data_IF_781879185379
#
_entry.id   IF_781879185379
#
_cell.length_a   1.000
_cell.length_b   1.000
_cell.length_c   1.000
_cell.angle_alpha   90.00
_cell.angle_beta   90.00
_cell.angle_gamma   90.00
#
_symmetry.space_group_name_H-M   'P 1'
#
loop_
_entity.id
_entity.type
_entity.pdbx_description
1 polymer ?
#
# COMPACT_ATOMS: atom_id res chain seq x y z
N UNK A 1 34.94 22.72 24.97
CA UNK A 1 34.35 22.87 23.52
C UNK A 1 34.84 21.46 22.61
N UNK A 2 36.15 21.76 22.10
CA UNK A 2 36.89 20.57 21.16
C UNK A 2 37.06 18.98 22.05
N UNK A 3 36.80 19.04 23.37
CA UNK A 3 36.58 17.53 24.07
C UNK A 3 35.59 16.82 24.06
N UNK A 4 34.73 17.84 23.94
CA UNK A 4 32.81 17.17 23.83
C UNK A 4 32.77 16.69 22.04
N UNK A 5 33.34 17.75 21.16
CA UNK A 5 33.43 17.27 19.73
C UNK A 5 34.07 15.89 19.35
N UNK A 6 35.32 15.46 20.53
CA UNK A 6 36.05 14.42 20.14
C UNK A 6 35.60 13.31 20.74
N UNK A 7 34.47 13.79 21.51
CA UNK A 7 33.43 12.54 22.37
C UNK A 7 32.36 12.01 21.57
N UNK A 8 31.90 13.28 20.77
CA UNK A 8 30.66 12.94 19.36
C UNK A 8 31.30 12.16 18.93
N UNK A 9 33.23 12.14 17.91
CA UNK A 9 33.63 11.77 17.33
C UNK A 9 33.71 10.22 16.95
N UNK A 10 34.49 10.15 18.58
CA UNK A 10 34.71 8.53 19.03
C UNK A 10 33.45 7.95 19.79
N UNK A 11 32.76 8.69 20.01
CA UNK A 11 31.73 7.75 21.18
C UNK A 11 32.19 7.02 22.39
N UNK A 12 32.01 7.03 23.05
CA UNK A 12 32.50 6.45 24.57
C UNK A 12 32.31 5.49 24.72
N UNK A 13 30.90 4.96 23.83
CA UNK A 13 30.22 3.76 23.53
C UNK A 13 30.37 3.12 22.11
N UNK A 14 31.26 3.53 21.43
CA UNK A 14 31.14 3.11 20.21
C UNK A 14 30.17 3.49 19.40
N UNK A 15 29.05 4.49 19.43
CA UNK A 15 28.76 4.92 18.70
C UNK A 15 29.04 5.90 18.25
N UNK A 16 29.77 6.39 17.99
CA UNK A 16 30.48 7.69 17.57
C UNK A 16 30.67 7.92 16.12
N UNK A 17 30.57 9.09 15.45
CA UNK A 17 30.47 9.46 13.96
C UNK A 17 31.77 8.41 12.75
N UNK A 18 32.68 8.25 13.66
CA UNK A 18 34.03 8.00 13.36
C UNK A 18 33.84 6.09 12.81
N UNK A 19 32.25 5.79 13.40
CA UNK A 19 31.83 4.16 13.45
C UNK A 19 30.41 4.15 12.30
N UNK A 20 30.26 5.10 12.09
CA UNK A 20 28.92 4.84 10.80
C UNK A 20 29.31 4.03 10.44
N UNK A 21 28.69 2.89 9.69
CA UNK A 21 28.44 2.25 8.22
C UNK A 21 27.09 2.48 7.42
N UNK A 22 27.16 2.11 6.45
CA UNK A 22 26.18 2.90 5.26
C UNK A 22 26.17 1.52 4.46
N UNK A 23 25.05 0.95 3.83
CA UNK A 23 24.99 0.46 3.02
C UNK A 23 24.94 0.50 1.62
N UNK A 24 25.76 -0.06 0.91
CA UNK A 24 25.77 0.15 -0.31
C UNK A 24 24.98 -0.70 -1.50
N UNK A 25 24.72 -0.74 -2.46
CA UNK A 25 23.67 -1.31 -2.95
C UNK A 25 24.45 -1.30 -4.64
N UNK A 26 25.06 -2.26 -5.73
CA UNK A 26 25.61 -2.20 -6.80
C UNK A 26 24.37 -1.69 -8.07
N UNK A 27 23.56 -1.80 -7.26
CA UNK A 27 22.32 -1.08 -8.61
C UNK A 27 20.87 -0.78 -7.99
N UNK A 28 21.40 0.31 -7.24
CA UNK A 28 20.20 1.17 -6.46
C UNK A 28 18.88 1.48 -7.11
N UNK A 29 19.32 1.53 -8.51
CA UNK A 29 17.74 1.71 -9.19
C UNK A 29 16.64 0.86 -8.87
N UNK A 30 17.26 -0.70 -8.90
CA UNK A 30 16.79 -1.68 -8.81
C UNK A 30 16.47 -2.27 -7.26
N UNK A 31 17.35 -2.32 -6.35
CA UNK A 31 17.50 -2.47 -4.91
C UNK A 31 18.59 -1.21 -4.50
N UNK A 32 17.40 -1.05 -3.06
CA UNK A 32 18.02 -0.02 -2.93
C UNK A 32 18.58 -0.43 -0.82
N UNK A 33 19.25 0.00 -0.12
CA UNK A 33 19.51 -0.79 0.90
C UNK A 33 19.91 0.16 1.97
N UNK A 34 19.33 0.20 3.40
CA UNK A 34 20.15 1.17 4.33
C UNK A 34 20.43 0.08 5.43
N UNK A 35 21.44 0.97 5.89
CA UNK A 35 22.04 -0.32 7.53
C UNK A 35 21.19 0.36 8.20
N UNK A 36 21.10 -0.48 9.17
CA UNK A 36 20.15 -0.11 10.66
C UNK A 36 20.81 -0.72 11.61
N UNK A 37 21.73 -1.12 11.52
CA UNK A 37 22.37 -2.43 12.33
C UNK A 37 23.17 -1.56 13.48
N UNK A 38 23.75 -2.35 14.31
CA UNK A 38 25.08 -2.06 15.40
C UNK A 38 26.08 -1.48 14.58
N UNK A 39 27.44 -0.42 14.81
CA UNK A 39 28.34 -0.59 14.52
C UNK A 39 29.03 -1.14 14.64
N UNK A 40 29.27 -2.08 15.69
CA UNK A 40 30.10 -3.13 16.02
C UNK A 40 30.05 -4.36 15.00
N UNK A 41 29.46 -4.36 13.78
CA UNK A 41 29.10 -5.32 12.44
C UNK A 41 30.56 -5.41 12.18
N UNK A 42 30.73 -6.53 11.40
CA UNK A 42 32.45 -6.80 10.74
C UNK A 42 31.85 -6.31 9.27
N UNK A 43 32.91 -5.71 8.82
CA UNK A 43 32.88 -4.60 7.60
C UNK A 43 32.93 -5.80 6.68
N UNK A 44 33.16 -6.79 6.52
CA UNK A 44 32.83 -7.84 5.35
C UNK A 44 31.20 -8.81 4.80
N UNK A 45 30.44 -7.91 5.70
CA UNK A 45 29.06 -8.45 5.05
C UNK A 45 28.75 -8.29 3.71
N UNK A 46 28.64 -8.71 2.89
CA UNK A 46 28.18 -8.65 1.73
C UNK A 46 27.30 -10.03 1.50
N UNK A 47 26.23 -9.84 0.52
CA UNK A 47 24.95 -10.46 0.07
C UNK A 47 24.40 -10.02 -1.32
N UNK A 48 23.90 -11.57 -2.41
CA UNK A 48 23.68 -11.14 -3.18
C UNK A 48 22.16 -11.02 -3.07
N UNK A 49 21.45 -10.15 -4.27
CA UNK A 49 20.09 -10.16 -4.34
C UNK A 49 19.42 -10.32 -5.48
N UNK A 50 18.58 -11.16 -5.70
CA UNK A 50 18.09 -11.40 -7.00
C UNK A 50 16.77 -10.98 -7.38
N UNK A 51 16.05 -10.19 -7.74
CA UNK A 51 14.35 -9.90 -7.55
C UNK A 51 13.57 -10.69 -8.78
N UNK A 52 13.22 -11.35 -8.70
CA UNK A 52 12.34 -12.07 -9.73
C UNK A 52 10.63 -11.50 -10.03
N UNK A 53 9.95 -10.73 -8.92
CA UNK A 53 8.65 -10.61 -8.76
C UNK A 53 8.50 -9.41 -8.22
N UNK A 54 8.25 -8.33 -7.94
CA UNK A 54 7.71 -7.61 -7.03
C UNK A 54 6.36 -8.27 -6.10
N UNK A 55 6.19 -7.20 -4.73
CA UNK A 55 4.79 -7.68 -4.36
C UNK A 55 4.11 -6.24 -4.99
N UNK A 56 2.52 -6.51 -5.55
CA UNK A 56 1.91 -6.18 -5.92
C UNK A 56 0.64 -5.91 -4.83
N UNK A 57 0.16 -4.50 -5.22
CA UNK A 57 -1.35 -4.32 -4.40
C UNK A 57 -2.51 -4.88 -5.36
N UNK A 58 -3.49 -5.11 -4.47
CA UNK A 58 -4.89 -5.48 -5.17
C UNK A 58 -5.08 -4.38 -5.63
N UNK A 59 -6.16 -4.56 -7.07
CA UNK A 59 -6.65 -2.71 -8.05
C UNK A 59 -7.83 -3.83 -7.64
N UNK A 60 -9.43 -2.97 -7.44
CA UNK A 60 -10.50 -3.40 -7.98
C UNK A 60 -10.96 -1.98 -8.62
N UNK A 61 -11.05 -2.48 -10.41
CA UNK A 61 -11.67 -1.07 -11.07
C UNK A 61 -12.95 -1.12 -11.87
N UNK A 62 -13.87 -0.95 -11.63
CA UNK A 62 -15.62 -0.74 -11.91
C UNK A 62 -15.63 -0.65 -13.35
N UNK A 63 -17.40 -0.57 -13.28
CA UNK A 63 -17.21 -0.43 -14.92
C UNK A 63 -17.09 1.01 -15.41
N UNK A 64 -16.39 1.29 -16.64
CA UNK A 64 -16.73 2.49 -17.34
C UNK A 64 -18.11 2.55 -17.49
N UNK A 65 -18.55 3.82 -17.07
CA UNK A 65 -19.35 4.02 -17.36
C UNK A 65 -19.33 5.75 -18.27
N UNK A 66 -20.87 6.11 -18.62
CA UNK A 66 -21.16 7.72 -19.28
C UNK A 66 -20.88 8.59 -17.95
N UNK A 67 -20.41 9.65 -17.87
CA UNK A 67 -20.18 10.36 -16.21
C UNK A 67 -21.67 11.15 -16.57
N UNK A 68 -22.43 11.77 -17.45
CA UNK A 68 -23.38 12.25 -17.35
C UNK A 68 -24.79 11.41 -17.09
N UNK A 69 -24.92 10.37 -17.40
CA UNK A 69 -26.14 9.55 -16.92
C UNK A 69 -25.81 8.89 -15.75
N UNK A 70 -26.66 8.16 -15.45
CA UNK A 70 -26.95 7.64 -14.53
C UNK A 70 -27.22 6.48 -14.31
N UNK A 71 -26.71 4.61 -13.74
CA UNK A 71 -27.04 3.53 -14.33
C UNK A 71 -27.78 2.80 -12.86
N UNK A 72 -28.11 3.66 -11.93
CA UNK A 72 -29.10 2.99 -10.98
C UNK A 72 -30.04 4.15 -10.32
N UNK A 73 -31.63 4.01 -9.63
CA UNK A 73 -32.23 4.73 -9.18
C UNK A 73 -31.81 5.05 -8.14
N UNK A 74 -32.54 6.34 -7.81
CA UNK A 74 -32.45 7.57 -6.63
C UNK A 74 -32.60 6.78 -5.27
N UNK A 75 -32.21 6.42 -4.47
CA UNK A 75 -32.74 6.45 -3.02
C UNK A 75 -31.36 5.67 -2.56
N UNK A 76 -31.42 5.18 -1.01
CA UNK A 76 -30.21 4.27 -0.26
C UNK A 76 -29.94 3.58 -0.88
N UNK A 77 -28.70 3.39 -0.33
CA UNK A 77 -27.88 2.11 -1.02
C UNK A 77 -26.96 2.07 0.38
N UNK A 78 -26.39 0.52 0.15
CA UNK A 78 -25.49 0.21 0.90
C UNK A 78 -24.45 -1.27 0.63
N UNK A 79 -22.92 -1.86 1.00
CA UNK A 79 -22.21 -2.63 0.88
C UNK A 79 -21.29 -2.40 2.04
N UNK A 80 -20.62 -3.85 1.50
CA UNK A 80 -20.03 -4.21 2.98
C UNK A 80 -18.56 -4.40 2.02
N UNK A 81 -17.44 -3.92 2.89
CA UNK A 81 -15.94 -3.66 2.18
C UNK A 81 -15.54 -4.44 3.66
N UNK A 82 -15.29 -6.03 3.19
CA UNK A 82 -14.19 -6.69 3.98
C UNK A 82 -12.52 -6.38 3.75
N UNK A 83 -11.68 -6.63 4.90
CA UNK A 83 -10.32 -6.44 4.80
C UNK A 83 -10.11 -6.46 6.08
N UNK A 84 -8.43 -7.41 6.07
CA UNK A 84 -7.83 -8.06 7.67
C UNK A 84 -9.24 -8.52 8.39
N UNK A 85 -9.78 -9.31 7.99
CA UNK A 85 -10.93 -10.07 8.38
C UNK A 85 -11.98 -9.42 9.58
N UNK A 86 -12.34 -8.00 9.40
CA UNK A 86 -13.18 -6.80 9.58
C UNK A 86 -13.74 -6.61 8.10
N UNK A 87 -15.12 -6.03 8.61
CA UNK A 87 -16.32 -5.53 7.91
C UNK A 87 -16.64 -4.06 8.38
N UNK A 88 -16.56 -3.57 7.19
CA UNK A 88 -17.03 -2.00 7.18
C UNK A 88 -18.00 -1.98 6.24
N UNK A 89 -18.99 -1.45 7.03
CA UNK A 89 -20.38 -1.52 6.18
C UNK A 89 -20.38 0.49 5.51
N UNK A 90 -20.64 0.40 4.72
CA UNK A 90 -20.66 2.04 3.61
C UNK A 90 -22.39 2.14 3.06
N UNK A 91 -23.00 3.23 4.05
CA UNK A 91 -24.31 3.76 3.36
C UNK A 91 -24.39 4.80 2.73
N UNK A 92 -25.09 5.19 1.74
CA UNK A 92 -25.29 6.54 1.38
C UNK A 92 -26.85 6.71 0.33
N UNK A 93 -26.23 7.98 -0.03
CA UNK A 93 -27.68 8.18 -0.50
C UNK A 93 -27.55 8.86 -2.10
N UNK A 94 -28.19 7.99 -3.28
CA UNK A 94 -28.24 9.11 -4.66
C UNK A 94 -29.39 9.27 -4.46
N UNK A 95 -28.79 10.79 -5.17
CA UNK A 95 -30.13 11.98 -5.08
C UNK A 95 -30.74 11.99 -6.50
N UNK A 96 -31.55 12.33 -6.88
CA UNK A 96 -32.63 12.13 -8.31
C UNK A 96 -31.63 12.93 -8.98
N UNK A 97 -30.39 13.90 -9.05
CA UNK A 97 -29.89 14.58 -10.03
C UNK A 97 -28.15 14.43 -10.15
N UNK A 98 -28.20 13.11 -9.32
CA UNK A 98 -26.44 12.63 -9.17
C UNK A 98 -26.33 11.54 -10.57
N UNK A 99 -25.39 12.01 -11.01
CA UNK A 99 -24.64 11.35 -12.06
C UNK A 99 -24.39 10.13 -11.75
N UNK A 100 -23.45 9.51 -12.62
CA UNK A 100 -22.62 8.45 -12.45
C UNK A 100 -21.23 8.91 -12.02
N UNK A 101 -20.72 10.10 -12.39
CA UNK A 101 -19.41 10.88 -12.02
C UNK A 101 -19.74 11.25 -10.52
N UNK A 102 -20.93 11.88 -10.50
CA UNK A 102 -21.35 12.37 -8.93
C UNK A 102 -21.58 11.16 -8.15
N UNK A 103 -21.47 10.33 -8.50
CA UNK A 103 -21.97 8.72 -7.51
C UNK A 103 -20.31 8.57 -7.10
N UNK A 104 -19.79 8.02 -7.95
CA UNK A 104 -18.02 7.83 -8.05
C UNK A 104 -17.26 8.58 -7.54
N UNK A 105 -17.15 9.62 -7.72
CA UNK A 105 -16.61 10.95 -6.50
C UNK A 105 -17.17 10.67 -5.32
N UNK A 106 -18.23 10.53 -4.75
CA UNK A 106 -19.02 10.50 -3.65
C UNK A 106 -18.34 9.12 -2.88
N UNK A 107 -18.32 7.92 -3.33
CA UNK A 107 -17.60 6.78 -3.20
C UNK A 107 -16.12 6.64 -3.18
N UNK A 108 -15.74 7.50 -4.21
CA UNK A 108 -13.92 7.09 -3.64
C UNK A 108 -13.90 8.46 -2.53
N UNK A 109 -14.55 9.34 -1.95
CA UNK A 109 -14.57 10.56 -0.88
C UNK A 109 -15.02 9.79 0.18
N UNK A 110 -16.10 8.68 0.65
CA UNK A 110 -16.39 7.67 1.90
C UNK A 110 -15.32 6.71 1.81
N UNK A 111 -14.59 6.11 0.79
CA UNK A 111 -13.24 5.25 1.02
C UNK A 111 -12.33 5.91 1.85
N UNK A 112 -11.93 6.77 1.02
CA UNK A 112 -10.42 7.41 0.99
C UNK A 112 -10.99 7.95 3.09
N UNK A 113 -12.22 8.90 3.29
CA UNK A 113 -12.27 9.16 4.40
C UNK A 113 -12.43 8.07 5.35
N UNK A 114 -12.68 6.97 5.26
CA UNK A 114 -12.61 5.77 6.48
C UNK A 114 -11.50 5.75 6.83
N UNK A 115 -10.70 5.50 6.20
CA UNK A 115 -8.80 5.63 6.74
C UNK A 115 -8.44 3.43 6.73
N UNK A 116 -9.00 3.17 6.00
CA UNK A 116 -9.01 1.63 6.90
C UNK A 116 -7.80 1.13 5.37
N UNK A 117 -7.19 1.53 5.11
CA UNK A 117 -6.06 1.10 4.22
C UNK A 117 -6.39 0.46 2.49
N UNK A 118 -7.34 1.78 2.29
CA UNK A 118 -7.80 1.45 0.55
C UNK A 118 -7.27 3.12 0.11
N UNK A 119 -7.05 3.11 -0.97
CA UNK A 119 -7.15 4.42 -1.93
C UNK A 119 -8.21 4.12 -2.86
N UNK A 120 -9.26 5.21 -3.55
CA UNK A 120 -9.89 5.16 -4.21
C UNK A 120 -10.12 6.31 -5.25
N UNK A 121 -10.18 6.34 -6.55
CA UNK A 121 -9.53 7.63 -7.25
C UNK A 121 -11.12 7.16 -8.47
N UNK A 122 -11.19 7.93 -9.33
CA UNK A 122 -12.46 7.65 -10.26
C UNK A 122 -11.46 8.35 -11.88
N UNK A 123 -11.27 7.21 -12.42
CA UNK A 123 -10.67 7.11 -13.66
C UNK A 123 -11.31 7.47 -15.20
N UNK A 124 -10.56 8.02 -15.67
CA UNK A 124 -11.58 8.15 -17.43
C UNK A 124 -10.89 7.54 -18.10
N UNK A 125 -11.46 6.93 -19.43
CA UNK A 125 -10.80 6.24 -20.31
C UNK A 125 -10.83 7.19 -21.71
N UNK A 126 -10.39 6.66 -22.45
CA UNK A 126 -10.24 7.25 -23.79
C UNK A 126 -11.45 7.67 -24.72
N UNK A 127 -12.47 7.38 -24.26
CA UNK A 127 -13.91 7.46 -24.85
C UNK A 127 -14.03 8.82 -23.51
N UNK A 128 -13.96 8.96 -22.34
CA UNK A 128 -14.40 10.12 -21.60
C UNK A 128 -15.84 9.04 -20.92
N UNK A 129 -15.42 7.59 -20.72
CA UNK A 129 -16.18 6.96 -19.64
C UNK A 129 -15.76 6.61 -17.90
N UNK A 130 -16.14 7.40 -17.34
CA UNK A 130 -15.77 6.93 -15.53
C UNK A 130 -15.52 5.12 -15.38
N UNK A 131 -14.70 5.36 -14.17
CA UNK A 131 -14.58 4.10 -13.60
C UNK A 131 -14.03 4.52 -11.94
N UNK A 132 -15.12 3.80 -10.80
CA UNK A 132 -14.06 4.11 -9.87
C UNK A 132 -13.11 2.80 -9.12
N UNK A 133 -11.86 3.46 -9.25
CA UNK A 133 -10.92 2.56 -9.16
C UNK A 133 -10.41 2.40 -7.48
N UNK A 134 -10.43 1.01 -6.65
CA UNK A 134 -9.76 0.96 -5.41
C UNK A 134 -9.15 0.15 -5.71
N UNK A 135 -8.14 1.03 -4.34
CA UNK A 135 -6.38 0.43 -4.85
C UNK A 135 -6.18 -0.50 -2.77
N UNK A 136 -5.74 -1.04 -2.63
CA UNK A 136 -5.10 -1.37 -1.21
C UNK A 136 -3.69 -0.80 -0.98
N UNK A 137 -3.47 -0.37 0.20
CA UNK A 137 -2.29 0.11 0.53
C UNK A 137 -1.40 -0.80 0.67
N UNK A 138 -1.64 -1.86 1.27
CA UNK A 138 -0.77 -3.20 1.33
C UNK A 138 -0.59 -3.85 -0.09
N UNK A 139 0.25 -4.21 -0.22
CA UNK A 139 0.70 -5.24 -1.15
C UNK A 139 0.73 -6.91 -0.56
N UNK A 140 1.07 -7.88 -1.81
CA UNK A 140 1.17 -9.38 -1.43
C UNK A 140 0.04 -9.84 -0.66
N UNK A 141 -0.07 -11.34 -0.52
CA UNK A 141 -1.30 -12.07 0.14
C UNK A 141 -0.14 -12.97 0.99
N UNK A 142 -1.35 -12.52 2.56
CA UNK A 142 -0.92 -13.13 3.59
C UNK A 142 -2.03 -14.89 3.94
N UNK A 143 -1.57 -15.44 4.04
CA UNK A 143 -2.32 -16.82 4.06
C UNK A 143 -2.90 -17.23 2.95
N UNK A 144 -4.31 -17.73 2.50
CA UNK A 144 -5.02 -18.55 2.02
C UNK A 144 -5.79 -18.01 1.15
N UNK A 145 -6.46 -16.70 1.56
CA UNK A 145 -7.44 -16.02 0.59
C UNK A 145 -6.27 -15.21 -0.27
N UNK A 146 -7.32 -15.24 -2.12
CA UNK A 146 -6.67 -14.52 -2.92
C UNK A 146 -6.52 -13.24 -3.07
N UNK A 147 -7.39 -12.74 -2.26
CA UNK A 147 -7.58 -10.90 -1.90
C UNK A 147 -7.12 -10.51 -0.55
N UNK A 148 -6.64 -9.36 -0.65
CA UNK A 148 -6.78 -8.16 0.38
C UNK A 148 -8.01 -7.62 0.78
N UNK A 149 -9.13 -7.51 0.12
CA UNK A 149 -10.41 -7.03 0.26
C UNK A 149 -11.64 -7.28 -0.79
N UNK A 150 -12.61 -7.34 -0.16
CA UNK A 150 -13.59 -7.52 -1.19
C UNK A 150 -14.70 -7.08 -0.94
N UNK A 151 -16.17 -6.42 -1.82
CA UNK A 151 -16.61 -5.71 -1.82
C UNK A 151 -18.00 -6.49 -2.02
N UNK A 152 -19.16 -6.82 -1.17
CA UNK A 152 -20.33 -6.93 -1.60
C UNK A 152 -21.92 -6.26 -1.19
N UNK A 153 -22.68 -6.51 -1.63
CA UNK A 153 -23.91 -5.84 -1.69
C UNK A 153 -24.48 -6.34 0.15
N UNK A 154 -24.60 -5.40 0.70
CA UNK A 154 -25.30 -5.41 1.90
C UNK A 154 -26.61 -5.67 2.30
N UNK A 155 -27.34 -6.73 2.34
CA UNK A 155 -28.44 -6.96 2.34
C UNK A 155 -29.17 -7.08 3.79
N UNK A 156 -28.81 -6.86 5.05
CA UNK A 156 -29.33 -6.80 6.34
C UNK A 156 -30.09 -5.83 6.95
N UNK A 157 -30.13 -4.74 5.83
CA UNK A 157 -30.68 -3.56 6.12
C UNK A 157 -32.20 -3.62 6.84
N UNK A 158 -32.90 -4.50 6.56
CA UNK A 158 -34.34 -4.42 6.43
C UNK A 158 -34.89 -4.27 7.94
N UNK A 159 -34.30 -4.29 8.86
CA UNK A 159 -34.99 -3.71 10.07
C UNK A 159 -34.47 -3.18 11.24
N UNK A 160 -33.85 -1.66 10.45
CA UNK A 160 -33.35 -0.93 11.38
C UNK A 160 -34.46 0.43 10.99
N UNK A 161 -35.57 0.23 10.28
CA UNK A 161 -36.54 1.65 9.91
C UNK A 161 -37.44 0.98 11.51
N UNK A 162 -37.43 1.91 12.65
CA UNK A 162 -38.45 1.63 13.47
C UNK A 162 -39.76 2.14 13.29
N UNK A 163 -40.09 2.70 11.93
CA UNK A 163 -41.58 2.40 11.62
C UNK A 163 -41.97 0.94 10.19
N UNK A 164 -40.84 0.62 10.26
CA UNK A 164 -41.03 -1.02 9.14
C UNK A 164 -42.29 -1.62 10.24
N UNK A 165 -43.28 -1.93 8.88
CA UNK A 165 -44.31 -3.26 9.27
C UNK A 165 -44.28 -4.34 8.36
N UNK A 166 -43.83 -4.86 8.89
CA UNK A 166 -43.22 -6.42 7.89
C UNK A 166 -44.68 -7.28 7.25
N UNK A 167 -44.83 -6.98 6.14
CA UNK A 167 -46.40 -7.00 5.16
C UNK A 167 -47.16 -6.29 5.12
N UNK A 168 -47.14 -4.70 5.16
CA UNK A 168 -47.49 -3.19 5.53
C UNK A 168 -46.72 -2.47 4.03
N UNK A 169 -45.47 -2.45 4.44
CA UNK A 169 -44.71 -1.34 3.88
C UNK A 169 -43.78 -2.32 2.87
N UNK A 170 -43.77 -1.73 1.72
CA UNK A 170 -42.81 -2.13 0.77
C UNK A 170 -41.25 -1.85 1.23
N UNK A 171 -40.18 -2.91 0.68
CA UNK A 171 -38.72 -2.54 1.46
C UNK A 171 -38.15 -1.39 0.42
N UNK A 172 -38.06 -0.27 1.29
CA UNK A 172 -37.44 0.72 0.27
C UNK A 172 -36.30 0.95 -0.11
N UNK A 173 -35.25 -0.49 0.65
CA UNK A 173 -34.71 -0.37 0.25
C UNK A 173 -33.97 -0.90 -1.41
N UNK A 174 -33.46 0.02 -2.24
CA UNK A 174 -32.82 -0.05 -3.50
C UNK A 174 -31.85 -1.52 -3.74
N UNK A 175 -32.14 -2.49 -4.54
CA UNK A 175 -31.13 -3.58 -5.20
C UNK A 175 -29.59 -3.10 -4.86
N UNK A 176 -28.90 -3.39 -3.86
CA UNK A 176 -27.48 -3.25 -3.28
C UNK A 176 -26.63 -4.48 -4.18
N UNK A 177 -27.34 -5.57 -4.44
CA UNK A 177 -26.72 -6.38 -5.69
C UNK A 177 -26.37 -5.62 -7.42
N UNK A 178 -27.56 -4.87 -7.37
CA UNK A 178 -28.05 -3.96 -8.69
C UNK A 178 -26.89 -3.22 -8.94
N UNK A 179 -26.61 -2.55 -7.46
CA UNK A 179 -25.57 -1.22 -7.45
C UNK A 179 -24.31 -1.65 -7.47
N UNK A 180 -23.94 -2.83 -6.64
CA UNK A 180 -22.36 -3.29 -6.93
C UNK A 180 -22.61 -4.07 -8.59
N UNK A 181 -23.49 -4.70 -9.20
CA UNK A 181 -22.72 -4.79 -10.50
C UNK A 181 -22.88 -3.93 -11.34
N UNK A 182 -23.54 -2.56 -11.13
CA UNK A 182 -23.85 -1.64 -12.16
C UNK A 182 -22.49 -1.22 -12.27
N UNK A 183 -22.53 -0.35 -11.00
CA UNK A 183 -20.80 -0.41 -11.17
C UNK A 183 -19.06 -0.73 -10.72
N UNK A 184 -19.47 -2.04 -11.32
CA UNK A 184 -18.36 -3.57 -11.28
C UNK A 184 -17.65 -3.28 -9.41
N UNK A 185 -17.88 -2.94 -8.68
CA UNK A 185 -17.49 -2.51 -7.45
C UNK A 185 -16.70 -4.12 -7.17
N UNK A 186 -17.07 -5.02 -7.08
CA UNK A 186 -16.70 -6.42 -6.64
C UNK A 186 -15.69 -6.75 -7.51
N UNK A 187 -15.00 -6.03 -8.73
CA UNK A 187 -14.14 -6.64 -9.78
C UNK A 187 -13.10 -6.45 -9.85
N UNK A 188 -12.50 -7.39 -9.46
CA UNK A 188 -10.63 -7.67 -9.21
C UNK A 188 -9.86 -7.19 -10.57
N UNK A 189 -9.26 -6.26 -10.87
CA UNK A 189 -8.50 -6.01 -12.42
C UNK A 189 -7.31 -6.51 -12.19
N UNK A 190 -6.60 -6.51 -10.50
CA UNK A 190 -5.21 -6.65 -10.23
C UNK A 190 -5.25 -7.38 -8.98
N UNK A 191 -4.96 -8.89 -9.14
CA UNK A 191 -4.63 -9.38 -7.71
C UNK A 191 -3.60 -9.12 -7.20
N UNK A 192 -3.16 -9.04 -6.19
CA UNK A 192 -2.44 -9.05 -5.03
C UNK A 192 -1.07 -9.92 -5.40
N UNK A 193 0.42 -9.63 -5.53
CA UNK A 193 1.13 -10.59 -5.38
C UNK A 193 2.45 -10.56 -4.61
N UNK A 194 3.18 -11.44 -4.02
CA UNK A 194 3.77 -11.60 -3.50
C UNK A 194 5.45 -11.02 -4.01
N UNK A 195 6.36 -10.52 -3.24
CA UNK A 195 8.01 -10.44 -4.01
C UNK A 195 8.57 -12.05 -4.38
N UNK A 196 9.50 -11.93 -5.12
CA UNK A 196 9.97 -13.43 -5.55
C UNK A 196 11.00 -12.69 -5.33
N UNK A 197 11.95 -13.25 -4.66
CA UNK A 197 14.12 -13.20 -4.39
C UNK A 197 14.19 -14.20 -3.85
N UNK A 198 15.85 -13.91 -4.10
CA UNK A 198 16.81 -15.07 -3.61
C UNK A 198 17.41 -14.04 -2.62
N UNK A 199 18.13 -14.21 -1.50
CA UNK A 199 19.21 -13.83 -1.25
C UNK A 199 20.50 -14.95 -1.10
N UNK A 200 21.68 -14.50 -1.58
CA UNK A 200 22.64 -15.98 -1.79
C UNK A 200 21.81 -16.85 -2.86
N UNK A 201 21.24 -17.02 -3.55
CA UNK A 201 20.90 -17.97 -4.17
C UNK A 201 19.75 -18.83 -3.64
N UNK A 202 19.41 -18.58 -2.52
CA UNK A 202 17.90 -19.06 -1.88
C UNK A 202 16.82 -18.23 -1.92
N UNK A 203 15.85 -18.76 -2.48
CA UNK A 203 14.52 -18.20 -2.89
C UNK A 203 13.79 -18.22 -1.44
N UNK A 204 13.23 -16.76 -1.49
CA UNK A 204 12.46 -16.33 -0.65
C UNK A 204 11.35 -15.56 -1.34
N UNK A 205 10.14 -15.10 -0.36
CA UNK A 205 8.99 -14.28 -0.82
C UNK A 205 8.75 -13.71 0.09
N UNK A 206 7.64 -12.47 -0.05
CA UNK A 206 7.27 -11.51 0.97
C UNK A 206 6.66 -10.85 0.35
N UNK A 207 5.55 -10.27 1.57
CA UNK A 207 3.75 -9.95 0.69
C UNK A 207 4.32 -7.97 1.02
N UNK A 208 5.63 -7.43 1.15
CA UNK A 208 5.99 -6.38 0.83
C UNK A 208 7.64 -6.60 0.26
N UNK A 209 7.80 -5.44 -0.46
CA UNK A 209 8.79 -4.72 -1.44
C UNK A 209 9.99 -4.04 -0.48
N UNK A 210 9.67 -3.88 0.75
CA UNK A 210 10.62 -3.11 1.64
C UNK A 210 10.75 -4.01 2.71
N UNK A 211 11.81 -5.10 3.08
CA UNK A 211 12.05 -6.45 3.90
C UNK A 211 13.42 -5.64 4.67
N UNK A 212 13.53 -6.12 6.09
CA UNK A 212 14.96 -6.27 6.46
C UNK A 212 15.50 -7.61 6.91
N UNK A 213 17.00 -7.41 6.31
CA UNK A 213 17.65 -8.88 6.04
C UNK A 213 18.54 -8.78 7.61
N UNK A 214 18.56 -9.48 8.47
CA UNK A 214 19.20 -10.07 9.61
C UNK A 214 19.19 -8.84 10.80
N UNK A 215 18.47 -8.37 10.78
CA UNK A 215 18.24 -7.08 11.90
C UNK A 215 18.62 -5.66 11.31
N UNK A 216 19.31 -5.76 10.45
CA UNK A 216 20.91 -5.04 10.35
C UNK A 216 20.26 -4.03 9.23
N UNK A 217 19.88 -4.61 7.61
CA UNK A 217 19.91 -4.03 6.08
C UNK A 217 18.27 -3.92 6.19
N UNK A 218 18.20 -2.61 6.04
CA UNK A 218 16.80 -1.93 5.54
C UNK A 218 16.63 -2.36 3.97
N UNK A 219 16.54 -3.26 2.99
CA UNK A 219 16.45 -3.09 1.90
C UNK A 219 14.44 -3.21 1.23
N UNK A 220 14.47 -2.25 0.19
CA UNK A 220 13.89 -1.99 -1.27
C UNK A 220 13.82 -1.99 -2.07
N UNK A 221 13.17 -3.18 -2.51
CA UNK A 221 12.65 -3.81 -4.22
C UNK A 221 11.98 -2.65 -4.98
N UNK A 222 12.78 -1.65 -6.11
CA UNK A 222 12.16 -0.77 -6.81
C UNK A 222 11.98 -1.44 -8.33
N UNK A 223 12.32 -2.65 -8.73
CA UNK A 223 12.50 -3.31 -10.03
C UNK A 223 12.64 -4.65 -9.65
N UNK A 224 12.89 -5.24 -10.69
CA UNK A 224 13.44 -6.71 -10.90
C UNK A 224 14.49 -6.46 -11.57
N UNK A 225 15.26 -7.64 -11.12
CA UNK A 225 16.97 -7.64 -11.82
C UNK A 225 17.18 -8.98 -12.76
N UNK A 226 18.12 -8.25 -13.41
CA UNK A 226 18.44 -9.20 -15.05
C UNK A 226 19.84 -10.06 -14.16
N UNK A 227 20.44 -9.23 -13.57
CA UNK A 227 21.77 -9.91 -13.06
C UNK A 227 21.47 -9.68 -11.24
N UNK A 228 21.77 -10.71 -10.21
CA UNK A 228 22.16 -10.53 -8.98
C UNK A 228 22.72 -8.85 -8.25
N UNK A 229 21.90 -8.22 -7.51
CA UNK A 229 22.44 -7.36 -6.93
C UNK A 229 23.08 -7.22 -5.45
N UNK A 230 24.97 -6.90 -5.54
CA UNK A 230 25.57 -7.07 -4.13
C UNK A 230 24.91 -5.98 -3.29
N UNK A 231 24.71 -6.30 -2.29
CA UNK A 231 24.83 -5.04 -1.06
C UNK A 231 25.90 -5.45 -0.15
N UNK A 232 26.10 -4.55 -0.06
CA UNK A 232 27.81 -4.38 0.98
C UNK A 232 27.96 -3.40 1.99
N UNK A 233 28.30 -3.73 3.26
CA UNK A 233 28.35 -2.59 4.08
C UNK A 233 29.92 -2.05 3.69
N UNK A 234 29.51 -0.44 4.46
CA UNK A 234 30.94 0.09 4.07
C UNK A 234 31.20 1.09 5.20
N UNK A 235 32.34 1.76 5.96
CA UNK A 235 32.20 2.97 6.59
C UNK A 235 31.68 3.84 5.89
N UNK A 236 31.22 4.89 6.49
CA UNK A 236 30.28 5.90 6.03
C UNK A 236 31.46 7.26 6.19
N UNK A 237 32.65 7.48 4.69
CA UNK A 237 33.46 8.24 4.81
C UNK A 237 32.44 9.88 4.76
N UNK A 238 31.76 9.51 4.01
CA UNK A 238 31.08 11.25 3.46
C UNK A 238 30.37 11.70 5.25
N UNK A 239 29.56 10.88 6.17
CA UNK A 239 29.46 11.71 6.86
C UNK A 239 30.48 12.03 8.19
N UNK A 240 31.30 11.47 8.21
CA UNK A 240 32.93 11.87 8.57
C UNK A 240 33.45 13.00 7.91
N UNK A 241 33.28 13.07 6.61
CA UNK A 241 34.28 14.06 6.12
C UNK A 241 33.53 15.29 6.25
N UNK A 242 31.71 15.76 6.06
CA UNK A 242 31.00 16.73 6.54
C UNK A 242 30.90 16.82 8.13
N UNK A 243 31.04 16.47 8.98
CA UNK A 243 31.16 16.75 10.53
C UNK A 243 32.56 17.07 11.09
N UNK A 244 33.40 16.55 10.01
CA UNK A 244 35.31 17.33 10.33
C UNK A 244 35.51 18.97 9.23
N UNK A 245 34.23 18.72 8.59
CA UNK A 245 34.47 20.05 7.69
C UNK A 245 33.28 21.09 8.41
N UNK A 246 32.29 21.17 9.19
CA UNK A 246 31.69 21.74 10.75
C UNK A 246 32.75 21.66 11.23
N UNK A 247 33.68 21.09 11.75
CA UNK A 247 34.66 21.33 12.79
C UNK A 247 35.81 22.12 12.47
N UNK A 248 35.54 22.31 11.44
CA UNK A 248 37.25 22.82 10.91
C UNK A 248 36.70 24.64 10.64
N UNK A 249 35.17 24.54 10.46
CA UNK A 249 34.52 25.93 9.86
C UNK A 249 34.21 26.63 10.61
N UNK A 250 33.77 26.31 12.07
CA UNK A 250 33.08 26.53 13.34
C UNK A 250 34.61 27.15 14.22
#
# INVERSE_FOLDING_TARGET
ELSNIANELSGSDGHGMVFKKSAVSSNPQSVTAEYIGDSTSPDSSSFEIDVKQLATSQINTGNFLQPNNRAVEPGDYSFDLNINNLTYEFQFTVDEEESNSDIQNKLARLINRSNIGLAANVNEDSLGNTALSIVSDMTGISGIKPTIFNISPNNDIQTNNPDFVEGFDEPTMKNNTNFINAFGLDRVSQYPSNAIFSINGEERSSASNDITINKAFAINFNSTTEEPVTISLREDTDSITESIGELVSG
#
